data_IF_072031845090
#
_entry.id   IF_072031845090
#
_cell.length_a   1.000
_cell.length_b   1.000
_cell.length_c   1.000
_cell.angle_alpha   90.00
_cell.angle_beta   90.00
_cell.angle_gamma   90.00
#
_symmetry.space_group_name_H-M   'P 1'
#
loop_
_entity.id
_entity.type
_entity.pdbx_description
1 polymer ?
#
# COMPACT_ATOMS: atom_id res chain seq x y z
N UNK A 1 23.73 -11.84 4.47
CA UNK A 1 22.36 -11.57 4.07
C UNK A 1 21.11 -12.17 4.54
N UNK A 2 20.23 -11.00 4.89
CA UNK A 2 19.24 -12.28 5.30
C UNK A 2 17.81 -12.57 4.44
N UNK A 3 17.66 -13.65 3.75
CA UNK A 3 16.71 -14.01 3.18
C UNK A 3 15.62 -12.98 2.97
N UNK A 4 15.44 -12.38 1.64
CA UNK A 4 14.45 -11.74 1.32
C UNK A 4 13.56 -12.55 0.20
N UNK A 5 12.26 -12.39 0.24
CA UNK A 5 11.14 -12.54 -0.98
C UNK A 5 10.73 -11.06 -0.95
N UNK A 6 10.48 -11.81 -2.56
CA UNK A 6 9.18 -10.36 -3.38
C UNK A 6 7.59 -10.51 -2.77
N UNK A 7 6.87 -9.72 -2.30
CA UNK A 7 5.55 -9.36 -1.76
C UNK A 7 4.48 -8.20 -2.11
N UNK A 8 3.53 -8.65 -2.38
CA UNK A 8 2.60 -7.79 -2.89
C UNK A 8 1.45 -7.17 -1.11
N UNK A 9 2.33 -5.74 -0.80
CA UNK A 9 1.02 -5.57 0.64
C UNK A 9 -0.38 -5.05 -0.23
N UNK A 10 -1.51 -5.75 0.10
CA UNK A 10 -2.39 -4.62 -0.42
C UNK A 10 -3.46 -4.38 1.13
N UNK A 11 -3.95 -2.78 0.57
CA UNK A 11 -3.77 -1.67 1.17
C UNK A 11 -5.06 -1.07 1.61
N UNK A 12 -5.47 -0.44 2.65
CA UNK A 12 -6.40 0.97 1.92
C UNK A 12 -6.17 1.93 3.19
N UNK A 13 -6.67 3.25 2.56
CA UNK A 13 -6.40 4.31 3.80
C UNK A 13 -7.48 5.27 3.43
N UNK A 14 -7.93 5.67 4.61
CA UNK A 14 -8.46 7.54 4.50
C UNK A 14 -7.66 8.52 4.54
N UNK A 15 -7.75 9.09 2.88
CA UNK A 15 -6.60 10.04 2.51
C UNK A 15 -6.44 11.45 3.26
N UNK A 16 -7.82 11.84 3.79
CA UNK A 16 -7.75 13.04 4.50
C UNK A 16 -6.71 13.06 5.38
N UNK A 17 -6.03 12.25 6.01
CA UNK A 17 -4.78 12.08 7.39
C UNK A 17 -3.84 12.54 6.51
N UNK A 18 -3.71 12.23 5.49
CA UNK A 18 -2.38 11.94 4.72
C UNK A 18 -2.29 13.02 3.70
N UNK A 19 -0.81 13.15 3.58
CA UNK A 19 -0.16 14.06 2.50
C UNK A 19 0.28 13.62 0.96
N UNK A 20 -0.85 12.93 1.07
CA UNK A 20 -0.65 12.01 -0.33
C UNK A 20 0.07 10.62 -0.10
N UNK A 21 -0.18 9.70 -0.81
CA UNK A 21 0.58 8.36 -0.65
C UNK A 21 1.74 8.08 -0.88
N UNK A 22 2.65 8.69 -1.55
CA UNK A 22 4.34 8.48 -2.00
C UNK A 22 4.55 8.92 -0.71
N UNK A 23 5.99 8.77 -0.65
CA UNK A 23 7.41 8.82 0.15
C UNK A 23 7.69 9.90 -0.04
N UNK A 24 8.07 10.87 0.93
CA UNK A 24 8.60 12.09 1.14
C UNK A 24 9.79 12.16 2.05
N UNK A 25 10.98 12.76 1.78
CA UNK A 25 12.02 12.68 2.66
C UNK A 25 11.54 13.71 3.85
N UNK A 26 11.41 14.68 3.69
CA UNK A 26 11.35 15.88 4.66
C UNK A 26 9.48 15.33 5.23
N UNK A 27 9.05 14.73 4.80
CA UNK A 27 7.36 14.66 5.30
C UNK A 27 7.13 13.12 5.52
N UNK A 28 7.15 12.64 7.15
CA UNK A 28 6.62 11.56 7.49
C UNK A 28 4.97 11.08 7.56
N UNK A 29 4.13 11.98 6.98
CA UNK A 29 2.83 11.59 7.12
C UNK A 29 2.22 11.89 5.37
N UNK A 30 2.80 10.66 4.91
CA UNK A 30 2.52 10.02 3.88
C UNK A 30 2.21 8.59 4.18
N UNK A 31 1.28 7.99 3.48
CA UNK A 31 0.78 6.13 3.28
C UNK A 31 2.13 5.51 3.51
N UNK A 32 3.29 5.59 2.79
CA UNK A 32 4.52 5.31 2.29
C UNK A 32 5.23 5.71 3.06
N UNK A 33 5.69 6.63 3.97
CA UNK A 33 6.64 6.92 5.04
C UNK A 33 5.72 6.06 5.90
N UNK A 34 4.50 6.06 6.54
CA UNK A 34 4.37 5.36 7.80
C UNK A 34 4.17 3.76 7.39
N UNK A 35 4.16 3.42 6.47
CA UNK A 35 4.44 1.63 5.99
C UNK A 35 5.96 1.62 6.06
N UNK A 36 6.65 2.21 5.47
CA UNK A 36 8.39 1.77 5.47
C UNK A 36 8.39 1.89 7.24
N UNK A 37 8.20 2.86 7.97
CA UNK A 37 8.93 3.21 9.23
C UNK A 37 8.42 1.95 9.93
N UNK A 38 6.94 0.84 9.84
CA UNK A 38 6.20 -0.18 10.32
C UNK A 38 7.08 -1.35 10.28
N UNK A 39 7.37 -1.69 8.79
CA UNK A 39 8.13 -2.21 8.10
C UNK A 39 9.42 -2.20 8.72
N UNK A 40 10.16 -1.43 9.10
CA UNK A 40 11.56 -1.40 9.39
C UNK A 40 11.66 -1.82 11.19
N UNK A 41 10.32 -1.06 11.71
CA UNK A 41 10.21 -1.36 12.90
C UNK A 41 10.15 -2.83 13.72
N UNK A 42 9.23 -3.81 12.33
CA UNK A 42 8.79 -4.77 12.34
C UNK A 42 10.35 -5.72 11.66
N UNK A 43 11.41 -5.18 11.32
CA UNK A 43 12.57 -5.56 10.85
C UNK A 43 12.38 -6.56 9.22
N UNK A 44 11.42 -5.93 8.81
CA UNK A 44 10.67 -6.57 7.43
C UNK A 44 11.80 -6.18 6.31
N UNK A 45 12.04 -4.46 6.50
CA UNK A 45 13.09 -4.42 5.76
C UNK A 45 14.22 -3.78 6.65
N UNK A 46 15.73 -3.85 5.71
CA UNK A 46 17.41 -3.25 6.56
C UNK A 46 17.22 -1.40 6.70
N UNK A 47 16.60 -0.69 5.63
CA UNK A 47 16.15 0.43 5.57
C UNK A 47 15.28 0.97 4.38
N UNK A 48 15.26 2.35 4.62
CA UNK A 48 13.70 2.91 4.65
C UNK A 48 14.19 3.52 2.51
N UNK A 49 15.06 3.44 2.12
CA UNK A 49 15.92 3.20 0.95
C UNK A 49 15.33 2.00 0.36
N UNK A 50 14.65 0.87 0.66
CA UNK A 50 14.15 -0.53 -0.01
C UNK A 50 13.54 0.23 -1.35
N UNK A 51 13.76 -0.60 -2.29
CA UNK A 51 13.16 -0.67 -3.43
C UNK A 51 11.44 -1.20 -3.59
N UNK A 52 10.57 -0.02 -4.07
CA UNK A 52 9.45 -0.28 -4.29
C UNK A 52 8.50 0.24 -5.21
N UNK A 53 7.64 -0.80 -5.85
CA UNK A 53 6.92 -0.29 -6.71
C UNK A 53 5.35 -0.03 -6.15
N UNK A 54 4.50 0.40 -6.85
CA UNK A 54 3.50 0.84 -6.32
C UNK A 54 2.24 0.78 -7.69
N UNK A 55 1.04 0.43 -7.34
CA UNK A 55 -0.41 0.39 -8.03
C UNK A 55 -0.61 1.55 -8.46
N UNK A 56 -0.80 2.37 -7.48
CA UNK A 56 -1.09 3.75 -7.79
C UNK A 56 -0.38 4.75 -7.00
N UNK A 57 -0.67 6.15 -7.14
CA UNK A 57 -0.09 7.55 -5.94
C UNK A 57 -1.50 7.92 -6.39
N UNK A 58 -1.44 8.22 -4.51
CA UNK A 58 -2.92 9.59 -4.13
C UNK A 58 -2.33 10.77 -3.76
N UNK A 59 -3.04 11.46 -4.99
CA UNK A 59 -2.52 12.93 -4.13
C UNK A 59 -3.27 13.37 -2.55
N UNK A 60 -2.63 14.19 -2.18
CA UNK A 60 -2.95 14.96 -0.26
C UNK A 60 -4.31 14.89 -0.95
N UNK A 61 -5.04 14.41 0.32
CA UNK A 61 -6.64 14.11 1.07
C UNK A 61 -7.25 12.96 0.00
N UNK A 62 -6.65 12.31 -1.11
CA UNK A 62 -7.23 11.18 -2.22
C UNK A 62 -7.42 10.05 -1.39
N UNK A 63 -8.13 9.14 -1.05
CA UNK A 63 -8.31 7.54 -0.37
C UNK A 63 -8.09 6.91 -1.28
N UNK A 64 -7.77 5.49 -0.59
CA UNK A 64 -8.21 4.29 -1.43
C UNK A 64 -8.49 3.34 -0.92
N UNK A 65 -9.47 2.84 -1.46
CA UNK A 65 -10.27 1.22 -0.73
C UNK A 65 -8.89 0.07 -1.23
N UNK A 66 -8.50 -0.41 -2.06
CA UNK A 66 -7.48 -1.06 -2.16
C UNK A 66 -6.18 -0.29 -3.41
N UNK A 67 -5.32 -0.29 -2.47
CA UNK A 67 -3.96 0.02 -3.58
C UNK A 67 -3.29 -1.33 -3.09
N UNK A 68 -1.81 -1.01 -3.99
CA UNK A 68 -1.02 -2.18 -3.82
C UNK A 68 0.24 -2.02 -3.87
N UNK A 69 1.27 -2.00 -3.04
CA UNK A 69 2.70 -1.83 -2.52
C UNK A 69 3.11 -2.80 -2.98
N UNK A 70 4.59 -3.21 -3.92
CA UNK A 70 4.96 -4.28 -4.21
C UNK A 70 6.75 -4.28 -3.62
N UNK A 71 7.12 -4.64 -3.09
CA UNK A 71 8.53 -5.12 -2.69
C UNK A 71 9.35 -6.23 -1.56
N UNK A 72 10.47 -6.11 -1.51
CA UNK A 72 11.01 -6.99 -0.94
C UNK A 72 11.06 -6.92 0.63
N UNK A 73 11.02 -8.37 1.39
CA UNK A 73 10.53 -8.28 2.45
C UNK A 73 11.59 -9.58 3.02
N UNK A 74 12.60 -9.03 4.55
CA UNK A 74 13.37 -10.21 5.07
C UNK A 74 12.10 -11.27 5.15
N UNK A 75 13.05 -12.14 5.28
CA UNK A 75 12.19 -13.36 5.75
C UNK A 75 12.47 -13.73 7.45
N UNK A 76 11.60 -13.44 8.10
CA UNK A 76 11.62 -13.82 10.12
C UNK A 76 11.71 -15.15 10.61
N UNK A 77 10.91 -15.78 9.90
CA UNK A 77 10.54 -16.93 10.49
C UNK A 77 11.15 -18.18 9.38
N UNK A 78 12.52 -18.55 9.47
CA UNK A 78 12.78 -19.66 8.92
C UNK A 78 12.16 -21.06 9.18
N UNK A 79 12.40 -21.89 8.57
CA UNK A 79 11.77 -23.32 8.23
C UNK A 79 10.38 -22.95 8.07
N UNK A 80 9.58 -21.90 8.15
CA UNK A 80 8.18 -21.50 8.29
C UNK A 80 7.60 -21.53 6.74
N UNK A 81 6.79 -21.74 6.68
CA UNK A 81 5.88 -22.26 5.29
C UNK A 81 5.43 -20.68 4.74
N UNK A 82 5.99 -20.56 3.40
CA UNK A 82 5.57 -19.17 3.05
C UNK A 82 4.64 -18.32 3.51
N UNK A 83 3.18 -19.34 2.92
CA UNK A 83 1.79 -18.88 3.36
C UNK A 83 1.03 -18.62 4.82
N UNK A 84 2.10 -19.51 5.88
CA UNK A 84 2.49 -19.16 7.13
C UNK A 84 3.08 -17.76 7.48
N UNK A 85 3.69 -17.38 6.74
CA UNK A 85 4.65 -15.77 6.73
C UNK A 85 3.74 -15.18 6.47
N UNK A 86 2.93 -14.80 5.22
CA UNK A 86 2.34 -14.22 4.50
C UNK A 86 1.23 -13.31 5.93
N UNK A 87 0.16 -14.71 6.43
CA UNK A 87 -0.53 -14.70 7.55
C UNK A 87 -0.28 -13.86 8.65
N UNK A 88 1.72 -14.57 9.17
CA UNK A 88 2.26 -13.72 10.69
C UNK A 88 1.82 -11.77 10.13
N UNK A 89 2.91 -11.55 8.46
CA UNK A 89 3.24 -10.42 8.84
C UNK A 89 1.69 -9.84 8.68
N UNK A 90 0.86 -10.21 8.04
CA UNK A 90 -0.47 -9.33 7.70
C UNK A 90 -1.17 -8.91 9.59
N UNK A 91 -0.87 -10.43 10.30
CA UNK A 91 -1.00 -9.99 11.75
C UNK A 91 -0.68 -8.66 12.22
N UNK A 92 1.36 -8.97 12.39
CA UNK A 92 1.74 -8.07 12.77
C UNK A 92 1.64 -6.35 12.16
N UNK A 93 1.87 -6.36 10.84
CA UNK A 93 0.89 -4.74 10.63
C UNK A 93 -0.24 -4.21 10.99
N UNK A 94 -1.24 -5.27 10.72
CA UNK A 94 -2.51 -4.79 11.11
C UNK A 94 -2.38 -4.28 12.65
N UNK A 95 -1.53 -4.73 13.72
CA UNK A 95 -1.59 -4.15 15.08
C UNK A 95 -0.93 -3.02 14.74
N UNK A 96 0.10 -2.72 14.04
CA UNK A 96 0.70 -1.49 13.94
C UNK A 96 0.37 -0.45 13.53
N UNK A 97 -0.50 -0.26 12.68
CA UNK A 97 -0.79 0.49 11.73
C UNK A 97 -2.24 0.53 11.92
N UNK A 98 -2.53 2.04 12.90
CA UNK A 98 -3.83 2.78 12.70
C UNK A 98 -4.74 3.31 11.62
N UNK A 99 -4.24 3.88 10.97
CA UNK A 99 -4.64 4.48 10.21
C UNK A 99 -4.48 3.88 8.20
N UNK A 100 -3.50 2.91 8.47
CA UNK A 100 -3.73 2.06 6.82
C UNK A 100 -4.26 0.65 7.69
N UNK A 101 -5.37 0.03 6.57
CA UNK A 101 -5.61 -1.22 7.05
C UNK A 101 -5.19 -2.14 5.91
N UNK A 102 -4.32 -3.29 6.10
CA UNK A 102 -3.60 -4.09 5.36
C UNK A 102 -4.96 -5.25 5.15
N UNK A 103 -4.86 -5.46 4.11
CA UNK A 103 -5.73 -6.84 3.70
C UNK A 103 -5.48 -7.82 3.31
N UNK A 104 -4.25 -7.95 2.52
CA UNK A 104 -3.60 -9.16 2.35
C UNK A 104 -1.95 -9.21 2.30
N UNK A 105 -1.25 -9.85 1.93
CA UNK A 105 0.52 -10.01 1.79
C UNK A 105 0.59 -11.16 1.34
N UNK A 106 0.74 -11.07 0.05
CA UNK A 106 1.15 -11.65 -1.10
C UNK A 106 2.46 -12.48 -1.58
N UNK A 107 3.26 -13.37 -1.11
CA UNK A 107 4.27 -13.90 -2.26
C UNK A 107 4.33 -13.75 -3.29
N UNK A 108 4.65 -13.38 -4.67
CA UNK A 108 5.17 -13.01 -5.56
C UNK A 108 5.72 -13.09 -6.32
N UNK A 109 6.38 -13.28 -7.93
CA UNK A 109 6.95 -13.74 -8.34
C UNK A 109 8.43 -12.28 -8.09
N UNK A 110 9.82 -12.50 -8.16
CA UNK A 110 10.81 -11.79 -8.51
C UNK A 110 10.76 -11.28 -8.86
N UNK A 111 10.02 -11.04 -10.51
CA UNK A 111 9.84 -10.30 -11.66
C UNK A 111 8.47 -9.29 -11.73
N UNK A 112 7.47 -9.55 -10.41
CA UNK A 112 6.53 -9.20 -10.40
C UNK A 112 6.70 -7.24 -9.92
N UNK A 113 6.40 -6.48 -10.86
CA UNK A 113 6.47 -5.26 -10.53
C UNK A 113 4.69 -4.36 -10.25
N UNK A 114 4.62 -4.03 -9.11
CA UNK A 114 2.83 -3.44 -8.96
C UNK A 114 2.15 -2.35 -10.07
N UNK A 115 3.25 -1.67 -10.19
CA UNK A 115 2.95 -0.44 -11.52
C UNK A 115 2.66 -1.34 -12.78
N UNK A 116 3.93 -1.99 -13.24
CA UNK A 116 3.75 -2.53 -14.64
C UNK A 116 2.78 -3.84 -14.76
N UNK A 117 2.35 -4.30 -13.87
CA UNK A 117 1.36 -5.49 -14.01
C UNK A 117 0.19 -5.09 -13.57
N UNK A 118 0.19 -3.78 -13.11
CA UNK A 118 -1.42 -3.94 -12.89
C UNK A 118 -2.27 -3.20 -14.08
N UNK A 119 -2.90 -4.24 -14.75
CA UNK A 119 -3.88 -3.53 -16.03
C UNK A 119 -4.34 -2.67 -15.92
N UNK A 120 -5.59 -2.66 -14.56
CA UNK A 120 -6.25 -1.20 -14.86
C UNK A 120 -6.37 -0.40 -13.25
N UNK A 121 -6.94 0.26 -13.13
CA UNK A 121 -7.60 1.24 -11.80
C UNK A 121 -8.68 1.59 -11.84
N UNK A 122 -9.61 1.33 -11.28
CA UNK A 122 -11.01 2.38 -10.79
C UNK A 122 -10.77 3.46 -9.67
N UNK A 123 -11.31 4.49 -10.15
CA UNK A 123 -11.27 5.41 -9.28
C UNK A 123 -12.83 6.08 -9.35
N UNK A 124 -13.73 6.35 -7.81
CA UNK A 124 -15.03 6.54 -7.63
C UNK A 124 -15.05 7.85 -6.73
N UNK A 125 -15.34 8.82 -7.51
CA UNK A 125 -15.34 10.37 -7.18
C UNK A 125 -16.81 10.42 -6.08
N UNK A 126 -16.86 10.45 -4.80
CA UNK A 126 -17.51 11.24 -3.86
C UNK A 126 -17.92 12.53 -3.84
N UNK A 127 -19.13 13.00 -4.23
CA UNK A 127 -19.25 14.60 -4.31
C UNK A 127 -21.18 15.03 -3.12
N UNK A 128 -21.34 16.27 -2.54
CA UNK A 128 -22.62 16.28 -2.25
C UNK A 128 -23.22 16.59 -3.24
N UNK A 129 -24.09 16.52 -3.35
CA UNK A 129 -25.26 16.99 -4.24
C UNK A 129 -25.85 18.20 -3.97
N UNK A 130 -25.27 19.64 -4.95
CA UNK A 130 -25.62 20.92 -4.38
C UNK A 130 -26.46 21.15 -5.45
N UNK A 131 -27.70 20.19 -6.11
CA UNK A 131 -28.76 20.62 -7.03
C UNK A 131 -27.54 20.56 -8.88
N UNK A 132 -26.75 19.97 -8.44
CA UNK A 132 -25.70 19.35 -10.13
C UNK A 132 -26.59 18.63 -11.06
N UNK A 133 -26.50 19.03 -12.21
CA UNK A 133 -27.32 18.85 -13.17
C UNK A 133 -26.82 17.39 -13.70
N UNK A 134 -27.24 15.92 -13.24
CA UNK A 134 -26.51 14.67 -13.37
C UNK A 134 -26.43 14.56 -14.80
N UNK A 135 -27.11 14.78 -15.77
CA UNK A 135 -27.96 14.43 -17.13
C UNK A 135 -26.26 14.41 -17.38
N UNK A 136 -26.74 16.39 -17.23
CA UNK A 136 -25.57 17.35 -18.64
C UNK A 136 -23.89 16.07 -17.98
N UNK A 137 -23.90 16.19 -16.54
CA UNK A 137 -22.22 15.40 -16.21
C UNK A 137 -22.55 14.22 -16.70
N UNK A 138 -23.47 13.31 -17.14
CA UNK A 138 -23.22 12.05 -17.66
C UNK A 138 -23.18 12.45 -18.97
N UNK A 139 -23.89 13.49 -19.43
CA UNK A 139 -23.46 13.58 -21.41
C UNK A 139 -21.98 14.47 -21.84
N UNK A 140 -21.19 14.34 -20.65
CA UNK A 140 -20.21 15.18 -20.93
C UNK A 140 -19.13 14.01 -20.39
N UNK A 141 -19.00 13.69 -19.63
CA UNK A 141 -18.44 12.23 -18.86
C UNK A 141 -17.77 10.95 -20.25
#
# INVERSE_FOLDING_TARGET
MKETHNFLILLSYFGMEFNGSAYQKDNDNTVENKLLENLYKLELIDNYDTPLSRVSRTDKGVSARINGINLRLNIKYENVPILEIERKYVKELKKKLKNIHIHDIKHVSNTFDARLNCIQRTYVYFFINKNYNIEKMKKAA
#
